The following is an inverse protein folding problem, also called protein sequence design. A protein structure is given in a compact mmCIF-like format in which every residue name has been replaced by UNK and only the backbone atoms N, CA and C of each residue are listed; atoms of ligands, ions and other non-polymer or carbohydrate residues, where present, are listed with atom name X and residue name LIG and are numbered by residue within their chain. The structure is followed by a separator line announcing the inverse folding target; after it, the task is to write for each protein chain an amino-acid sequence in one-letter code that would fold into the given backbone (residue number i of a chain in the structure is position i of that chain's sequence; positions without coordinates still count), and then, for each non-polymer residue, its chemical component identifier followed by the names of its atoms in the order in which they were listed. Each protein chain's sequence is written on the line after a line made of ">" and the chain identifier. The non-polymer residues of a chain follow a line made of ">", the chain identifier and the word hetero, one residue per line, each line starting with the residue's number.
data_IF_348207450842
#
_entry.id   IF_348207450842
#
_cell.length_a   1.000
_cell.length_b   1.000
_cell.length_c   1.000
_cell.angle_alpha   90.00
_cell.angle_beta   90.00
_cell.angle_gamma   90.00
#
_symmetry.space_group_name_H-M   'P 1'
#
loop_
_entity.id
_entity.type
_entity.pdbx_description
1 polymer ?
#
# COMPACT_ATOMS: atom_id res chain seq x y z
N UNK A 1 -4.43 7.11 -34.69
CA UNK A 1 -3.44 5.34 -35.68
C UNK A 1 -3.78 5.08 -34.57
N UNK A 2 -4.52 3.65 -34.92
CA UNK A 2 -4.63 2.63 -33.69
C UNK A 2 -3.25 1.48 -33.81
N UNK A 3 -2.15 2.31 -33.21
CA UNK A 3 -1.32 1.77 -32.89
C UNK A 3 -1.46 0.48 -31.74
N UNK A 4 -0.49 -0.61 -31.82
CA UNK A 4 -0.53 -1.40 -31.03
C UNK A 4 -0.80 -1.06 -29.60
N UNK A 5 -2.01 -0.94 -28.58
CA UNK A 5 -1.86 -1.03 -27.15
C UNK A 5 -0.73 -2.07 -26.04
N UNK A 6 -0.61 -0.85 -25.02
CA UNK A 6 0.59 -1.85 -24.11
C UNK A 6 -0.03 -2.48 -23.52
N UNK A 7 -1.21 -3.23 -23.49
CA UNK A 7 -1.62 -4.43 -22.97
C UNK A 7 -0.86 -5.81 -23.15
N UNK A 8 -0.46 -6.32 -24.12
CA UNK A 8 0.27 -7.35 -24.20
C UNK A 8 2.11 -6.67 -23.44
N UNK A 9 2.19 -6.28 -23.04
CA UNK A 9 3.24 -5.86 -22.51
C UNK A 9 3.08 -5.71 -20.86
N UNK A 10 2.18 -5.12 -20.31
CA UNK A 10 1.74 -4.55 -19.32
C UNK A 10 1.29 -5.92 -18.27
N UNK A 11 0.26 -7.30 -19.17
CA UNK A 11 0.08 -8.67 -19.23
C UNK A 11 1.57 -9.36 -18.23
N UNK A 12 2.57 -9.04 -19.60
CA UNK A 12 4.27 -9.96 -18.91
C UNK A 12 4.87 -8.65 -17.77
N UNK A 13 4.63 -7.49 -17.84
CA UNK A 13 4.83 -6.62 -16.78
C UNK A 13 4.95 -7.05 -15.30
N UNK A 14 3.17 -7.43 -15.33
CA UNK A 14 2.26 -7.25 -14.03
C UNK A 14 2.86 -9.23 -13.82
N UNK A 15 3.91 -10.06 -14.62
CA UNK A 15 4.10 -11.24 -13.63
C UNK A 15 5.37 -10.82 -13.46
N UNK A 16 6.27 -10.35 -14.50
CA UNK A 16 7.66 -10.03 -13.96
C UNK A 16 7.62 -9.53 -12.23
N UNK A 17 6.84 -8.07 -12.31
CA UNK A 17 6.88 -7.59 -11.05
C UNK A 17 6.25 -7.97 -10.39
N UNK A 18 5.45 -8.54 -10.09
CA UNK A 18 5.10 -10.34 -9.22
C UNK A 18 5.83 -10.56 -8.38
N UNK A 19 6.74 -11.56 -9.46
CA UNK A 19 7.28 -12.51 -9.21
C UNK A 19 8.85 -11.50 -8.55
N UNK A 20 9.15 -10.86 -9.12
CA UNK A 20 10.68 -9.81 -8.36
C UNK A 20 10.25 -9.39 -6.86
N UNK A 21 9.01 -8.81 -6.54
CA UNK A 21 8.41 -8.24 -5.52
C UNK A 21 8.52 -9.75 -4.37
N UNK A 22 7.84 -10.84 -4.90
CA UNK A 22 7.28 -11.62 -4.16
C UNK A 22 9.30 -12.58 -3.62
N UNK A 23 9.80 -12.54 -4.69
CA UNK A 23 10.95 -13.18 -4.15
C UNK A 23 12.01 -12.44 -3.13
N UNK A 24 11.85 -11.63 -3.17
CA UNK A 24 12.47 -9.88 -2.63
C UNK A 24 11.82 -10.73 -1.04
N UNK A 25 10.39 -10.09 -0.79
CA UNK A 25 10.19 -10.35 0.27
C UNK A 25 10.36 -11.41 1.23
N UNK A 26 10.08 -12.97 0.05
CA UNK A 26 10.63 -14.06 0.78
C UNK A 26 11.69 -13.75 1.50
N UNK A 27 12.47 -13.53 0.51
CA UNK A 27 14.16 -13.59 1.17
C UNK A 27 14.90 -12.85 1.94
N UNK A 28 13.94 -11.81 2.20
CA UNK A 28 14.14 -10.57 3.04
C UNK A 28 13.54 -10.49 4.48
N UNK A 29 12.74 -11.14 4.43
CA UNK A 29 11.32 -11.39 5.78
C UNK A 29 11.40 -12.88 5.89
N UNK A 30 12.41 -13.88 6.49
CA UNK A 30 11.67 -15.19 6.59
C UNK A 30 11.16 -15.46 7.77
N UNK A 31 10.97 -13.93 8.68
CA UNK A 31 10.12 -14.22 10.10
C UNK A 31 8.10 -14.10 9.67
N UNK A 32 7.80 -13.39 8.50
CA UNK A 32 6.83 -13.43 8.33
C UNK A 32 5.71 -14.57 7.44
N UNK A 33 4.86 -14.77 8.03
CA UNK A 33 3.76 -15.47 7.73
C UNK A 33 3.49 -15.05 6.14
N UNK A 34 2.68 -16.08 5.66
CA UNK A 34 2.34 -15.53 4.27
C UNK A 34 1.23 -14.40 4.24
N UNK A 35 0.20 -14.67 4.60
CA UNK A 35 0.00 -13.34 5.15
C UNK A 35 0.26 -12.38 5.24
N UNK A 36 0.88 -11.98 6.32
CA UNK A 36 2.11 -10.64 5.85
C UNK A 36 2.54 -10.37 4.45
N UNK A 37 3.09 -11.54 3.91
CA UNK A 37 3.92 -11.62 2.64
C UNK A 37 3.24 -10.86 1.40
N UNK A 38 1.79 -11.69 1.50
CA UNK A 38 1.09 -11.06 0.62
C UNK A 38 0.45 -9.78 0.72
N UNK A 39 0.06 -9.19 2.16
CA UNK A 39 -0.29 -7.91 2.34
C UNK A 39 1.06 -6.87 1.77
N UNK A 40 2.12 -7.38 2.29
CA UNK A 40 3.25 -6.39 1.52
C UNK A 40 3.35 -6.43 0.19
N UNK A 41 3.26 -7.23 -0.10
CA UNK A 41 2.76 -7.51 -1.91
C UNK A 41 1.78 -6.57 -2.54
N UNK A 42 0.65 -6.75 -2.04
CA UNK A 42 -0.34 -6.27 -2.34
C UNK A 42 -0.24 -4.73 -2.75
N UNK A 43 0.36 -4.02 -1.41
CA UNK A 43 0.72 -2.79 -1.37
C UNK A 43 1.12 -1.76 -2.13
N UNK A 44 2.78 -2.61 -2.48
CA UNK A 44 3.55 -1.93 -3.73
C UNK A 44 2.99 -2.42 -4.76
N UNK A 45 2.85 -3.51 -5.85
CA UNK A 45 1.75 -3.91 -6.65
C UNK A 45 0.34 -3.22 -7.19
N UNK A 46 0.00 -2.32 -6.39
CA UNK A 46 -1.33 -1.94 -6.06
C UNK A 46 -1.79 -0.67 -7.52
N UNK A 47 -2.14 -0.66 -7.72
CA UNK A 47 -2.60 0.77 -8.93
C UNK A 47 -2.25 1.62 -8.51
N UNK A 48 -2.26 2.40 -7.17
CA UNK A 48 -2.23 3.45 -6.28
C UNK A 48 -0.64 3.73 -6.41
N UNK A 49 -0.01 2.47 -5.92
CA UNK A 49 1.40 2.47 -5.80
C UNK A 49 2.49 2.64 -6.80
N UNK A 50 2.04 1.80 -7.79
CA UNK A 50 2.49 1.75 -9.01
C UNK A 50 2.28 2.86 -10.23
N UNK A 51 1.04 3.88 -10.26
CA UNK A 51 0.94 5.46 -10.29
C UNK A 51 1.71 5.83 -9.51
N UNK A 52 2.33 6.21 -8.20
CA UNK A 52 3.46 7.13 -8.04
C UNK A 52 4.29 6.81 -8.37
N UNK A 53 4.65 5.26 -8.43
CA UNK A 53 6.29 5.43 -9.26
C UNK A 53 6.21 6.44 -10.38
N UNK A 54 5.20 5.47 -11.58
CA UNK A 54 5.17 6.25 -12.85
C UNK A 54 5.08 7.91 -12.75
N UNK A 55 4.45 8.99 -11.92
CA UNK A 55 4.69 10.24 -11.68
C UNK A 55 6.21 10.34 -10.68
N UNK A 56 6.51 9.69 -9.71
CA UNK A 56 7.69 9.69 -9.56
C UNK A 56 8.94 9.75 -10.78
N UNK A 57 9.04 9.06 -12.07
CA UNK A 57 9.48 9.10 -13.19
C UNK A 57 9.19 9.76 -13.96
N UNK A 58 8.20 10.61 -13.76
CA UNK A 58 7.24 11.70 -14.98
C UNK A 58 6.78 11.05 -16.14
N UNK A 59 6.47 9.84 -15.99
CA UNK A 59 6.07 8.32 -17.17
C UNK A 59 4.91 9.42 -17.60
N UNK A 60 3.85 10.37 -17.01
CA UNK A 60 2.64 10.37 -17.74
C UNK A 60 3.14 11.65 -19.32
N UNK A 61 3.93 12.05 -18.97
CA UNK A 61 3.86 12.85 -19.82
C UNK A 61 4.80 12.37 -21.07
N UNK A 62 5.18 10.72 -21.80
CA UNK A 62 5.58 9.92 -22.59
C UNK A 62 4.31 9.01 -22.91
N UNK A 63 3.20 9.53 -22.44
CA UNK A 63 1.90 8.70 -22.62
C UNK A 63 1.29 8.92 -23.79
N UNK A 64 1.63 8.25 -24.76
CA UNK A 64 0.57 8.54 -26.01
C UNK A 64 -0.84 7.92 -26.39
N UNK A 65 -1.69 9.09 -25.94
CA UNK A 65 -3.02 8.86 -25.00
C UNK A 65 -3.96 9.04 -26.78
N UNK A 66 -5.07 8.55 -26.87
CA UNK A 66 -6.60 8.98 -28.07
C UNK A 66 -6.64 10.38 -27.55
N UNK A 67 -7.41 10.93 -28.00
CA UNK A 67 -7.69 13.04 -28.52
C UNK A 67 -8.62 12.64 -27.08
N UNK A 68 -10.11 11.43 -26.80
CA UNK A 68 -10.96 11.63 -25.74
C UNK A 68 -10.40 11.58 -24.04
N UNK A 69 -9.09 10.40 -24.13
CA UNK A 69 -8.08 10.20 -23.23
C UNK A 69 -7.52 11.27 -22.22
N UNK A 70 -6.96 12.11 -23.28
CA UNK A 70 -6.14 12.84 -23.24
C UNK A 70 -6.73 14.47 -22.77
N UNK A 71 -8.41 14.79 -23.05
CA UNK A 71 -9.63 15.37 -22.88
C UNK A 71 -9.67 15.49 -21.12
N UNK A 72 -9.78 14.03 -20.74
CA UNK A 72 -9.88 13.84 -19.34
C UNK A 72 -8.65 13.53 -18.33
N UNK A 73 -7.78 13.81 -18.57
CA UNK A 73 -6.25 13.92 -18.17
C UNK A 73 -5.66 12.72 -17.79
N UNK A 74 -5.99 11.85 -18.76
CA UNK A 74 -5.59 10.53 -18.77
C UNK A 74 -4.44 10.43 -18.15
N UNK A 75 -3.21 11.07 -18.54
CA UNK A 75 -1.82 11.31 -18.06
C UNK A 75 -1.46 12.05 -16.74
N UNK A 76 -2.58 11.60 -15.93
CA UNK A 76 -2.47 11.67 -14.72
C UNK A 76 -3.55 10.36 -13.94
N UNK A 77 -4.04 9.49 -14.58
CA UNK A 77 -5.03 8.66 -14.09
C UNK A 77 -4.59 7.41 -13.72
N UNK A 78 -4.67 7.23 -12.55
CA UNK A 78 -3.78 5.76 -11.86
C UNK A 78 -3.75 4.47 -12.55
N UNK A 79 -4.65 4.15 -13.32
CA UNK A 79 -4.93 2.76 -13.56
C UNK A 79 -4.13 3.20 -14.91
N UNK A 80 -3.83 4.09 -16.08
CA UNK A 80 -3.40 4.26 -17.00
C UNK A 80 -1.38 4.55 -16.75
N UNK A 81 -1.42 4.94 -15.51
CA UNK A 81 0.20 5.00 -14.83
C UNK A 81 0.31 3.93 -14.73
N UNK A 82 -0.36 2.92 -13.88
CA UNK A 82 0.11 1.58 -13.44
C UNK A 82 -0.03 0.68 -14.41
N UNK A 83 -0.50 0.57 -15.31
CA UNK A 83 -0.71 -0.47 -16.80
C UNK A 83 0.41 0.34 -17.14
N UNK A 84 0.80 2.06 -17.53
CA UNK A 84 1.91 2.10 -18.50
C UNK A 84 3.65 1.71 -17.64
N UNK A 85 3.07 1.66 -16.02
CA UNK A 85 4.37 1.10 -15.55
C UNK A 85 5.12 -0.36 -15.60
N UNK A 86 4.04 -0.98 -15.43
CA UNK A 86 3.59 -2.69 -15.83
C UNK A 86 4.62 -2.96 -17.04
N UNK A 87 3.77 -2.21 -18.56
CA UNK A 87 4.43 -2.17 -19.32
C UNK A 87 5.82 -2.02 -19.76
N UNK A 88 6.38 -0.84 -19.08
CA UNK A 88 7.32 -0.41 -19.27
C UNK A 88 8.69 -1.55 -18.58
N UNK A 89 8.19 -2.04 -17.39
CA UNK A 89 8.92 -3.91 -17.03
C UNK A 89 8.68 -4.51 -17.69
N UNK A 90 7.41 -4.49 -18.83
CA UNK A 90 7.32 -5.61 -19.65
C UNK A 90 8.54 -5.46 -20.64
N UNK A 91 8.44 -4.65 -21.46
CA UNK A 91 9.33 -3.92 -22.47
C UNK A 91 10.91 -3.91 -22.12
N UNK A 92 11.47 -3.51 -20.89
CA UNK A 92 12.45 -3.86 -20.51
C UNK A 92 12.87 -5.54 -19.92
N UNK A 93 12.19 -6.37 -19.93
CA UNK A 93 12.33 -7.36 -20.29
C UNK A 93 12.98 -8.01 -21.03
N UNK A 94 11.93 -7.74 -22.11
CA UNK A 94 12.25 -8.38 -23.79
C UNK A 94 13.52 -7.49 -24.37
N UNK A 95 14.24 -6.24 -23.98
CA UNK A 95 14.66 -5.37 -24.66
C UNK A 95 15.97 -6.21 -24.06
N UNK A 96 16.19 -5.73 -22.59
CA UNK A 96 17.40 -6.28 -21.77
C UNK A 96 17.44 -7.51 -20.77
N UNK A 97 16.32 -8.39 -21.31
CA UNK A 97 16.20 -9.61 -20.48
C UNK A 97 15.76 -9.74 -18.90
N UNK A 98 15.85 -10.91 -18.35
CA UNK A 98 15.24 -11.10 -16.86
C UNK A 98 15.67 -10.41 -15.94
N UNK A 99 17.47 -10.56 -15.81
CA UNK A 99 17.81 -9.55 -14.71
C UNK A 99 17.73 -8.44 -15.02
N UNK A 100 17.79 -7.73 -16.26
CA UNK A 100 17.60 -6.11 -15.69
C UNK A 100 16.46 -5.67 -15.66
N UNK A 101 15.29 -6.65 -15.97
CA UNK A 101 13.67 -5.94 -15.83
C UNK A 101 13.81 -6.28 -13.73
N UNK A 102 14.25 -7.52 -13.74
CA UNK A 102 14.33 -7.99 -11.91
C UNK A 102 14.65 -6.47 -11.32
N UNK A 103 16.26 -6.14 -11.50
CA UNK A 103 16.04 -5.04 -11.26
C UNK A 103 15.77 -3.70 -11.46
N UNK A 104 15.17 -3.48 -12.64
CA UNK A 104 14.03 -2.39 -12.41
C UNK A 104 13.18 -2.19 -11.61
N UNK A 105 12.17 -3.60 -11.66
CA UNK A 105 11.41 -3.88 -10.40
C UNK A 105 11.81 -3.61 -8.88
N UNK A 106 13.33 -4.27 -8.54
CA UNK A 106 13.66 -3.86 -7.38
C UNK A 106 14.19 -2.04 -6.90
N UNK A 107 14.62 -1.41 -7.68
CA UNK A 107 14.98 0.39 -7.62
C UNK A 107 13.54 0.44 -7.52
N UNK A 108 12.47 0.21 -8.53
CA UNK A 108 11.39 1.05 -8.50
C UNK A 108 10.52 0.80 -7.25
N UNK A 109 10.27 -0.05 -6.81
CA UNK A 109 9.72 -0.59 -5.69
C UNK A 109 10.63 -0.56 -4.02
N UNK A 110 11.87 -0.14 -4.31
CA UNK A 110 12.27 0.03 -3.49
C UNK A 110 12.13 1.13 -2.09
N UNK A 111 11.73 2.13 -2.66
CA UNK A 111 11.40 3.19 -2.00
C UNK A 111 9.90 3.05 -1.20
N UNK A 112 8.98 2.22 -2.27
CA UNK A 112 7.72 1.69 -1.41
C UNK A 112 7.96 0.57 -0.24
N UNK A 113 8.93 -0.51 -0.26
CA UNK A 113 8.92 -0.73 1.02
C UNK A 113 9.96 -0.86 1.99
N UNK A 114 10.57 0.84 1.48
CA UNK A 114 11.04 1.15 2.68
C UNK A 114 10.04 2.23 3.72
N UNK A 115 9.12 2.42 3.40
CA UNK A 115 7.69 3.44 3.51
C UNK A 115 7.28 2.77 4.74
N UNK A 116 7.43 2.93 6.34
CA UNK A 116 6.84 2.52 6.93
C UNK A 116 5.33 2.30 7.32
N UNK A 117 4.65 3.29 6.75
CA UNK A 117 3.29 3.58 6.44
C UNK A 117 2.29 3.01 5.67
N UNK A 118 3.05 1.87 5.05
CA UNK A 118 2.39 1.19 3.63
C UNK A 118 2.24 -0.09 4.39
N UNK A 119 2.58 -0.74 5.23
CA UNK A 119 2.45 -1.72 6.06
C UNK A 119 2.48 -2.09 7.47
N UNK A 120 1.27 -3.22 8.19
CA UNK A 120 1.16 -3.59 8.96
C UNK A 120 0.13 -2.71 10.00
N UNK A 121 0.67 -2.19 10.95
CA UNK A 121 -0.32 -1.30 11.92
C UNK A 121 -0.57 0.22 11.28
N UNK A 122 -0.11 0.52 10.53
CA UNK A 122 -0.49 1.56 9.73
C UNK A 122 -1.36 1.65 8.65
N UNK A 123 -1.43 0.67 8.14
CA UNK A 123 -2.75 0.43 7.07
C UNK A 123 -3.80 -0.27 7.73
N UNK A 124 -3.74 -0.64 8.74
CA UNK A 124 -4.86 -1.57 9.49
C UNK A 124 -4.51 -1.64 10.89
N UNK A 125 -4.22 -0.80 11.51
CA UNK A 125 -4.05 -0.57 12.38
C UNK A 125 -5.27 -1.41 14.18
N UNK A 126 -6.27 -1.45 13.67
CA UNK A 126 -7.49 -2.64 14.42
C UNK A 126 -7.47 -3.93 13.88
N UNK A 127 -6.89 -4.59 13.17
CA UNK A 127 -6.76 -5.73 13.19
C UNK A 127 -5.01 -6.12 13.22
N UNK A 128 -4.58 -5.25 13.15
CA UNK A 128 -2.83 -5.60 13.82
C UNK A 128 -2.94 -5.55 15.01
N UNK A 129 -3.90 -4.43 15.93
CA UNK A 129 -3.72 -4.77 17.24
C UNK A 129 -4.26 -5.91 17.47
N UNK A 130 -5.55 -6.35 17.00
CA UNK A 130 -6.22 -7.17 17.83
C UNK A 130 -5.10 -8.64 17.61
N UNK A 131 -4.54 -8.86 16.59
CA UNK A 131 -3.51 -10.09 15.86
C UNK A 131 -2.46 -10.14 17.27
N UNK A 132 -2.20 -8.95 17.32
CA UNK A 132 -0.93 -8.68 18.62
C UNK A 132 -1.46 -9.04 19.82
N UNK A 133 -2.74 -8.57 20.26
CA UNK A 133 -3.53 -8.68 21.49
C UNK A 133 -3.72 -10.62 21.75
N UNK A 134 -3.43 -11.24 20.66
CA UNK A 134 -4.41 -12.72 20.85
C UNK A 134 -2.83 -13.46 21.20
N UNK A 135 -1.63 -12.81 20.23
CA UNK A 135 -0.58 -13.95 20.19
C UNK A 135 0.09 -13.40 21.70
N UNK A 136 -0.14 -12.43 22.34
CA UNK A 136 0.69 -12.10 23.87
C UNK A 136 -0.74 -12.36 24.55
N UNK A 137 -1.96 -13.01 24.60
CA UNK A 137 -2.87 -13.96 25.44
C UNK A 137 -3.41 -12.85 26.12
N UNK A 138 -3.64 -11.61 25.35
CA UNK A 138 -4.41 -10.22 26.03
C UNK A 138 -5.89 -10.57 25.59
N UNK A 139 -7.03 -9.88 26.51
CA UNK A 139 -8.17 -9.36 26.13
C UNK A 139 -8.10 -8.71 24.54
N UNK A 140 -9.17 -9.11 23.94
CA UNK A 140 -9.33 -8.36 22.64
C UNK A 140 -9.51 -6.71 22.97
N UNK A 141 -9.67 -6.09 22.08
CA UNK A 141 -9.58 -4.54 22.08
C UNK A 141 -10.82 -4.13 22.12
N UNK A 142 -11.40 -3.03 23.21
CA UNK A 142 -12.20 -2.79 23.10
C UNK A 142 -12.02 -1.62 22.67
N UNK A 143 -13.04 -0.88 22.21
CA UNK A 143 -13.71 0.79 21.71
C UNK A 143 -14.82 1.28 22.46
N UNK A 144 -14.52 2.45 22.86
CA UNK A 144 -15.54 3.76 23.24
C UNK A 144 -15.22 4.41 22.56
N UNK A 145 -16.26 5.12 21.29
CA UNK A 145 -16.10 6.43 20.91
C UNK A 145 -17.16 7.24 21.13
N UNK A 146 -16.91 8.44 21.63
CA UNK A 146 -17.46 9.70 21.89
C UNK A 146 -17.22 10.79 20.50
N UNK A 147 -18.61 11.86 20.06
CA UNK A 147 -18.39 12.93 18.94
C UNK A 147 -19.13 13.84 19.88
N UNK A 148 -17.77 15.23 19.30
CA UNK A 148 -18.46 16.58 20.12
C UNK A 148 -18.50 17.54 18.74
N UNK A 149 -19.30 18.53 18.90
CA UNK A 149 -18.98 19.23 18.07
C UNK A 149 -20.62 19.31 17.05
N UNK A 150 -20.54 20.78 16.03
CA UNK A 150 -21.89 20.60 15.07
C UNK A 150 -21.59 19.75 14.05
N UNK A 151 -22.63 18.88 13.48
CA UNK A 151 -22.70 18.19 12.44
C UNK A 151 -21.52 18.43 11.28
N UNK A 152 -21.90 19.81 10.68
CA UNK A 152 -20.34 19.82 9.69
C UNK A 152 -18.94 20.03 10.36
N UNK A 153 -18.84 20.65 11.93
CA UNK A 153 -17.16 20.22 12.27
C UNK A 153 -17.41 19.20 13.41
N UNK A 154 -17.79 17.87 13.17
CA UNK A 154 -17.92 16.96 14.16
C UNK A 154 -16.60 16.24 14.27
N UNK A 155 -16.01 16.36 15.76
CA UNK A 155 -14.81 15.36 15.79
C UNK A 155 -15.22 14.26 16.68
N UNK A 156 -14.91 13.00 16.24
CA UNK A 156 -14.43 11.52 17.03
C UNK A 156 -13.41 11.50 18.10
N UNK A 157 -13.50 11.73 19.37
CA UNK A 157 -12.56 10.80 19.92
C UNK A 157 -13.15 9.15 20.03
N UNK A 158 -12.20 8.16 19.89
CA UNK A 158 -12.34 7.14 20.28
C UNK A 158 -11.10 6.54 21.58
N UNK A 159 -11.41 5.89 22.24
CA UNK A 159 -10.81 5.34 23.53
C UNK A 159 -10.49 3.47 22.91
N UNK A 160 -9.61 3.00 23.03
CA UNK A 160 -9.49 1.74 22.93
C UNK A 160 -8.71 0.97 24.31
N UNK A 161 -9.22 0.12 24.76
CA UNK A 161 -8.37 -0.88 25.71
C UNK A 161 -7.96 -2.25 25.46
N UNK A 162 -6.62 -2.15 25.77
CA UNK A 162 -6.49 -4.03 25.59
C UNK A 162 -5.04 -4.17 26.95
N UNK A 163 -5.73 -5.06 27.23
CA UNK A 163 -4.52 -5.92 28.34
C UNK A 163 -4.60 -4.67 29.37
N UNK A 164 -3.75 -4.23 30.06
CA UNK A 164 -3.40 -2.69 30.97
C UNK A 164 -3.44 -1.22 30.11
N UNK A 165 -3.37 -1.48 29.02
CA UNK A 165 -3.40 -0.39 28.21
C UNK A 165 -4.58 0.87 27.90
N UNK A 166 -4.81 1.65 27.61
CA UNK A 166 -5.61 2.84 27.19
C UNK A 166 -4.93 3.58 26.55
N UNK A 167 -5.71 3.54 25.34
CA UNK A 167 -5.05 5.00 24.20
C UNK A 167 -6.41 5.75 23.78
N UNK A 168 -6.05 6.82 23.17
CA UNK A 168 -6.61 7.37 22.83
C UNK A 168 -6.77 8.31 21.11
N UNK A 169 -7.24 8.40 20.22
CA UNK A 169 -7.17 8.20 18.80
C UNK A 169 -8.59 9.35 18.76
N UNK A 170 -8.20 11.01 17.93
CA UNK A 170 -9.69 11.45 17.37
C UNK A 170 -9.73 11.50 16.06
N UNK A 171 -10.42 11.64 15.16
CA UNK A 171 -10.95 11.97 13.58
C UNK A 171 -12.22 12.54 13.53
N UNK A 172 -12.06 12.71 12.21
CA UNK A 172 -13.13 13.51 11.53
C UNK A 172 -14.67 12.82 11.30
N UNK A 173 -14.08 11.14 11.41
CA UNK A 173 -15.03 10.07 11.55
C UNK A 173 -14.68 9.07 12.67
N UNK A 174 -15.94 8.37 12.94
CA UNK A 174 -15.99 7.31 13.90
C UNK A 174 -14.74 6.08 14.12
N UNK A 175 -14.52 6.04 12.42
CA UNK A 175 -13.76 4.76 11.84
C UNK A 175 -12.04 5.84 11.83
N UNK A 176 -12.06 6.72 11.82
CA UNK A 176 -10.49 7.39 11.69
C UNK A 176 -10.19 7.71 12.88
N UNK A 177 -11.21 7.79 14.20
CA UNK A 177 -11.09 7.92 15.38
C UNK A 177 -10.24 6.79 16.04
N UNK A 178 -11.06 5.92 15.24
CA UNK A 178 -10.66 3.96 15.82
C UNK A 178 -9.18 3.76 15.82
N UNK A 179 -9.32 3.76 14.32
CA UNK A 179 -7.67 4.11 13.59
C UNK A 179 -6.60 4.40 14.09
N UNK A 180 -6.68 5.78 14.70
CA UNK A 180 -5.77 6.61 14.93
C UNK A 180 -5.90 6.05 16.65
N UNK A 181 -6.62 5.36 17.33
CA UNK A 181 -6.34 4.79 19.33
C UNK A 181 -5.52 3.54 18.71
N UNK A 182 -6.26 2.78 17.62
CA UNK A 182 -5.72 1.60 17.72
C UNK A 182 -4.39 1.26 17.60
N UNK A 183 -3.75 1.93 16.46
CA UNK A 183 -2.31 2.82 15.90
C UNK A 183 -1.08 2.92 17.21
N UNK A 184 -1.91 3.94 18.25
CA UNK A 184 -1.33 4.04 19.40
C UNK A 184 -1.11 3.28 20.24
N UNK A 185 -2.12 2.07 20.05
CA UNK A 185 -2.02 1.49 21.07
C UNK A 185 -1.31 0.29 20.79
N UNK A 186 -1.18 -0.22 19.59
CA UNK A 186 -0.35 -1.00 18.84
C UNK A 186 1.18 -0.39 18.46
N UNK A 187 2.01 0.65 18.75
CA UNK A 187 2.87 1.50 19.00
C UNK A 187 3.15 1.05 20.70
N UNK A 188 2.56 1.09 21.66
CA UNK A 188 2.85 1.06 22.70
C UNK A 188 3.34 -0.55 23.52
N UNK A 189 2.07 -1.09 23.00
CA UNK A 189 1.93 -2.17 23.23
C UNK A 189 3.59 -3.44 22.47
N UNK A 190 3.59 -3.11 21.11
CA UNK A 190 5.00 -3.66 20.78
C UNK A 190 6.48 -3.17 20.99
N UNK A 191 6.25 -2.04 21.43
CA UNK A 191 7.74 -1.35 22.28
C UNK A 191 8.05 -1.95 23.33
N UNK A 192 6.98 -2.50 24.46
CA UNK A 192 6.87 -3.54 25.85
C UNK A 192 7.54 -4.75 25.37
N UNK A 193 8.24 -5.01 24.30
CA UNK A 193 8.83 -6.53 23.88
C UNK A 193 10.26 -6.72 24.88
#
# INVERSE_FOLDING_TARGET
>A
GQGPHNERLEFLGDSVLGQAVTVKLYTEHPDLDEGSLAKRRASVVSTVALAEVARGLGLGEYIRLGRGEQLTGGDDKDSILADTTEALIGATYLSAGPEAATALVLRLIEPLLGDPERYGAAVDPKTSLQELAAARGLTAPAYVVEATGPDHARVFTARVSVGDITQIGTGTSKKHAEMAAALQAWHLLSARS
#
